data_IF_269500020866
#
_entry.id   IF_269500020866
#
_cell.length_a   1.000
_cell.length_b   1.000
_cell.length_c   1.000
_cell.angle_alpha   90.00
_cell.angle_beta   90.00
_cell.angle_gamma   90.00
#
_symmetry.space_group_name_H-M   'P 1'
#
loop_
_entity.id
_entity.type
_entity.pdbx_description
1 polymer ?
#
# COMPACT_ATOMS: atom_id res chain seq x y z
N UNK A 1 57.52 -16.52 -22.65
CA UNK A 1 58.46 -16.65 -22.67
C UNK A 1 58.63 -16.76 -21.12
N UNK A 2 59.64 -18.10 -21.02
CA UNK A 2 59.61 -18.48 -19.80
C UNK A 2 61.34 -18.24 -19.13
N UNK A 3 61.92 -18.01 -17.71
CA UNK A 3 61.24 -18.90 -16.93
C UNK A 3 61.62 -18.54 -15.44
N UNK A 4 61.06 -18.46 -14.27
CA UNK A 4 61.54 -20.34 -13.43
C UNK A 4 63.57 -19.76 -13.14
N UNK A 5 63.40 -20.33 -11.99
CA UNK A 5 64.83 -20.44 -11.26
C UNK A 5 64.49 -20.93 -10.07
N UNK A 6 64.59 -21.69 -9.54
CA UNK A 6 64.48 -22.76 -8.24
C UNK A 6 65.91 -22.90 -7.09
N UNK A 7 65.65 -22.46 -5.85
CA UNK A 7 66.74 -22.61 -4.95
C UNK A 7 66.73 -23.03 -3.66
N UNK A 8 66.54 -24.43 -3.50
CA UNK A 8 66.80 -25.12 -2.02
C UNK A 8 68.24 -24.54 -1.59
N UNK A 9 67.99 -24.45 -0.09
CA UNK A 9 68.89 -24.77 0.75
C UNK A 9 68.46 -25.34 2.13
N UNK A 10 69.18 -26.52 2.30
CA UNK A 10 68.95 -27.76 3.49
C UNK A 10 70.55 -27.33 4.17
N UNK A 11 70.09 -26.98 5.99
CA UNK A 11 71.26 -27.01 6.95
C UNK A 11 70.45 -27.50 7.90
N UNK A 12 70.20 -28.67 8.52
CA UNK A 12 71.21 -29.38 9.70
C UNK A 12 71.54 -29.00 10.90
N UNK A 13 70.99 -30.12 11.62
CA UNK A 13 71.59 -30.44 12.96
C UNK A 13 72.22 -29.82 13.67
N UNK A 14 71.75 -29.60 15.41
CA UNK A 14 71.19 -30.50 16.37
C UNK A 14 71.35 -30.53 17.55
N UNK A 15 70.71 -30.91 18.44
CA UNK A 15 71.24 -31.16 20.03
C UNK A 15 70.28 -30.02 21.13
N UNK A 16 69.64 -30.29 21.72
CA UNK A 16 69.86 -30.40 23.26
C UNK A 16 69.05 -30.29 24.16
N UNK A 17 68.91 -32.12 24.93
CA UNK A 17 67.99 -32.54 25.73
C UNK A 17 67.92 -32.22 27.20
N UNK A 18 67.86 -31.86 28.13
CA UNK A 18 67.83 -31.97 29.74
C UNK A 18 66.73 -33.05 30.18
N UNK A 19 67.35 -33.85 30.56
CA UNK A 19 66.95 -34.85 31.55
C UNK A 19 66.68 -34.50 32.93
N UNK A 20 65.38 -34.90 33.90
CA UNK A 20 65.80 -35.15 34.92
C UNK A 20 64.63 -35.25 35.82
N UNK A 21 64.39 -36.26 37.15
CA UNK A 21 63.96 -37.16 37.33
C UNK A 21 62.45 -37.45 37.89
N UNK A 22 61.70 -38.13 37.64
CA UNK A 22 60.65 -38.94 38.67
C UNK A 22 59.94 -38.63 39.72
N UNK A 23 58.87 -39.50 40.33
CA UNK A 23 58.13 -40.48 39.96
C UNK A 23 56.96 -40.69 39.35
N UNK A 24 56.31 -41.90 38.63
CA UNK A 24 55.03 -42.15 38.61
C UNK A 24 53.60 -41.76 39.59
N UNK A 25 52.70 -41.46 39.09
CA UNK A 25 51.52 -42.00 39.71
C UNK A 25 50.52 -42.34 38.87
N UNK A 26 50.11 -43.57 38.78
CA UNK A 26 49.09 -44.25 37.74
C UNK A 26 47.93 -43.09 37.95
N UNK A 27 46.97 -42.45 37.36
CA UNK A 27 46.15 -41.84 36.52
C UNK A 27 46.13 -42.75 35.07
N UNK A 28 45.17 -44.35 34.86
CA UNK A 28 44.50 -44.35 33.74
C UNK A 28 43.33 -43.24 33.14
N UNK A 29 43.28 -42.83 32.09
CA UNK A 29 42.25 -42.10 31.30
C UNK A 29 42.04 -43.13 30.70
N UNK A 30 40.51 -43.50 31.04
CA UNK A 30 39.39 -44.11 30.30
C UNK A 30 39.05 -43.45 29.19
N UNK A 31 38.81 -43.63 27.89
CA UNK A 31 38.14 -42.89 26.63
C UNK A 31 36.89 -42.57 27.43
N UNK A 32 36.54 -41.56 27.74
CA UNK A 32 34.77 -41.33 27.89
C UNK A 32 34.38 -41.52 26.67
N UNK A 33 33.40 -41.81 26.06
CA UNK A 33 32.46 -41.79 25.13
C UNK A 33 30.93 -41.12 25.72
N UNK A 34 31.39 -39.54 25.55
CA UNK A 34 29.72 -38.91 25.64
C UNK A 34 28.56 -39.34 24.47
N UNK A 35 27.39 -39.80 24.99
CA UNK A 35 26.19 -40.22 24.53
C UNK A 35 25.50 -38.91 23.68
N UNK A 36 25.86 -38.97 22.60
CA UNK A 36 25.03 -37.81 22.02
C UNK A 36 23.34 -37.50 22.85
N UNK A 37 22.94 -36.75 23.23
CA UNK A 37 21.92 -36.53 24.01
C UNK A 37 20.20 -36.81 22.30
N UNK A 38 20.03 -37.27 22.23
CA UNK A 38 18.80 -37.44 21.53
C UNK A 38 17.46 -36.85 22.01
N UNK A 39 16.65 -35.97 21.23
CA UNK A 39 15.41 -35.60 22.09
C UNK A 39 14.55 -37.01 21.90
N UNK A 40 14.35 -37.12 23.36
CA UNK A 40 13.34 -38.14 23.47
C UNK A 40 11.60 -38.07 23.14
N UNK A 41 11.41 -38.96 22.21
CA UNK A 41 10.26 -39.04 21.70
C UNK A 41 8.90 -38.95 22.15
N UNK A 42 8.88 -38.92 23.83
CA UNK A 42 8.01 -38.43 24.22
C UNK A 42 7.28 -37.10 24.60
N UNK A 43 8.59 -35.83 24.51
CA UNK A 43 8.42 -34.70 24.25
C UNK A 43 7.79 -34.17 23.29
N UNK A 44 8.31 -34.85 21.91
CA UNK A 44 7.80 -34.31 20.41
C UNK A 44 5.99 -34.82 21.04
N UNK A 45 5.65 -35.87 21.14
CA UNK A 45 4.83 -36.65 21.09
C UNK A 45 3.52 -35.49 21.71
N UNK A 46 3.67 -35.23 23.01
CA UNK A 46 3.41 -34.63 23.92
C UNK A 46 2.77 -32.67 23.22
N UNK A 47 3.66 -32.73 22.65
CA UNK A 47 3.82 -31.45 21.56
C UNK A 47 2.70 -31.58 20.63
N UNK A 48 2.98 -32.25 19.67
CA UNK A 48 2.06 -32.86 18.77
C UNK A 48 0.77 -32.91 18.59
N UNK A 49 0.25 -33.98 20.13
CA UNK A 49 -0.94 -34.20 20.84
C UNK A 49 -1.44 -32.89 21.56
N UNK A 50 -1.11 -31.64 22.28
CA UNK A 50 -1.48 -30.33 22.36
C UNK A 50 -1.88 -29.34 20.90
N UNK A 51 -1.03 -30.01 20.11
CA UNK A 51 -1.19 -29.02 18.82
C UNK A 51 -2.44 -29.58 17.76
N UNK A 52 -2.76 -30.81 18.46
CA UNK A 52 -4.35 -31.44 17.73
C UNK A 52 -5.04 -31.74 18.52
N UNK A 53 -4.99 -31.16 19.52
CA UNK A 53 -6.92 -31.04 20.70
C UNK A 53 -7.34 -30.19 20.52
N UNK A 54 -7.46 -28.96 19.48
CA UNK A 54 -8.33 -27.89 19.69
C UNK A 54 -7.74 -26.80 18.70
N UNK A 55 -7.96 -27.31 16.86
CA UNK A 55 -7.71 -26.86 15.93
C UNK A 55 -8.33 -25.57 15.45
N UNK A 56 -10.24 -25.67 15.21
CA UNK A 56 -10.81 -24.58 15.16
C UNK A 56 -11.27 -23.65 15.63
N UNK A 57 -11.11 -23.33 17.47
CA UNK A 57 -11.67 -22.65 18.47
C UNK A 57 -10.28 -21.79 18.75
N UNK A 58 -9.08 -22.40 18.27
CA UNK A 58 -8.04 -21.82 18.53
C UNK A 58 -7.67 -20.77 17.30
N UNK A 59 -7.93 -21.31 15.94
CA UNK A 59 -7.77 -20.47 14.69
C UNK A 59 -8.61 -19.43 14.49
N UNK A 60 -9.94 -19.52 15.17
CA UNK A 60 -11.34 -18.32 15.62
C UNK A 60 -10.87 -17.22 16.56
N UNK A 61 -10.33 -17.84 17.65
CA UNK A 61 -9.86 -16.95 18.92
C UNK A 61 -8.28 -15.90 18.11
N UNK A 62 -7.44 -16.44 17.63
CA UNK A 62 -6.17 -15.81 16.66
C UNK A 62 -6.95 -15.08 15.97
N UNK A 63 -7.84 -15.46 14.82
CA UNK A 63 -8.35 -14.33 13.25
C UNK A 63 -9.13 -13.23 14.17
N UNK A 64 -10.41 -13.52 14.43
CA UNK A 64 -11.47 -12.82 14.97
C UNK A 64 -10.83 -12.33 16.71
N UNK A 65 -10.22 -12.82 17.45
CA UNK A 65 -10.22 -12.05 18.91
C UNK A 65 -8.89 -11.72 19.41
N UNK A 66 -7.91 -12.12 18.99
CA UNK A 66 -6.35 -11.75 19.49
C UNK A 66 -5.95 -10.41 18.63
N UNK A 67 -6.28 -10.14 17.69
CA UNK A 67 -6.31 -8.38 17.22
C UNK A 67 -7.01 -7.43 17.65
N UNK A 68 -6.45 -6.56 18.59
CA UNK A 68 -7.02 -5.48 19.14
C UNK A 68 -7.99 -4.94 18.12
N UNK A 69 -7.57 -4.64 16.77
CA UNK A 69 -8.45 -3.87 15.95
C UNK A 69 -9.88 -4.44 15.53
N UNK A 70 -10.08 -6.04 15.71
CA UNK A 70 -10.87 -7.04 15.81
C UNK A 70 -12.37 -6.40 16.75
N UNK A 71 -11.97 -5.29 17.81
CA UNK A 71 -13.12 -4.62 18.42
C UNK A 71 -13.85 -3.36 17.27
N UNK A 72 -13.39 -3.68 16.13
CA UNK A 72 -14.51 -2.88 15.00
C UNK A 72 -15.13 -3.92 14.70
N UNK A 73 -15.07 -5.00 14.78
CA UNK A 73 -15.33 -5.93 13.98
C UNK A 73 -17.18 -6.09 13.90
N UNK A 74 -17.89 -5.72 15.15
CA UNK A 74 -19.12 -5.66 15.56
C UNK A 74 -19.62 -4.36 14.42
N UNK A 75 -18.96 -2.95 13.90
CA UNK A 75 -19.59 -2.48 13.40
C UNK A 75 -20.23 -2.57 11.77
N UNK A 76 -19.27 -3.84 11.27
CA UNK A 76 -19.79 -4.24 9.91
C UNK A 76 -21.37 -4.76 10.10
N UNK A 77 -21.52 -5.54 10.84
CA UNK A 77 -23.06 -6.45 11.03
C UNK A 77 -24.05 -4.73 11.46
N UNK A 78 -23.49 -4.26 11.86
CA UNK A 78 -24.37 -3.45 12.80
C UNK A 78 -24.58 -1.73 11.28
N UNK A 79 -23.66 -1.57 10.49
CA UNK A 79 -23.37 -0.86 9.21
C UNK A 79 -25.00 -1.65 8.37
N UNK A 80 -24.79 -2.78 8.32
CA UNK A 80 -26.19 -3.58 7.40
C UNK A 80 -27.30 -3.58 8.58
N UNK A 81 -27.24 -3.49 9.23
CA UNK A 81 -28.32 -3.22 10.30
C UNK A 81 -29.34 -1.85 10.45
N UNK A 82 -28.12 -1.18 10.37
CA UNK A 82 -28.59 0.65 10.10
C UNK A 82 -28.82 0.45 8.72
N UNK A 83 -28.64 0.11 7.66
CA UNK A 83 -29.21 0.61 6.48
C UNK A 83 -30.82 -0.02 5.95
N UNK A 84 -31.22 -0.91 6.73
CA UNK A 84 -32.39 -1.65 6.78
C UNK A 84 -33.26 -0.57 7.67
N UNK A 85 -32.59 -0.30 8.80
CA UNK A 85 -33.70 0.57 9.91
C UNK A 85 -33.71 2.14 9.58
N UNK A 86 -32.64 2.53 8.96
CA UNK A 86 -32.66 4.00 9.10
C UNK A 86 -32.85 4.69 7.85
N UNK A 87 -32.20 3.96 7.00
CA UNK A 87 -31.76 4.94 5.43
C UNK A 87 -30.98 5.89 5.52
N UNK A 88 -30.09 6.51 6.74
CA UNK A 88 -29.26 7.31 6.76
C UNK A 88 -27.96 7.33 6.08
N UNK A 89 -27.68 7.35 4.75
CA UNK A 89 -26.77 6.79 4.69
C UNK A 89 -25.06 7.18 4.34
N UNK A 90 -25.03 8.64 5.52
CA UNK A 90 -23.85 8.74 6.40
C UNK A 90 -23.15 8.05 7.14
N UNK A 91 -24.49 7.81 7.86
CA UNK A 91 -23.88 6.99 9.13
C UNK A 91 -23.55 5.21 8.54
N UNK A 92 -24.21 4.96 7.77
CA UNK A 92 -23.99 3.49 7.13
C UNK A 92 -22.50 3.61 6.87
N UNK A 93 -22.52 4.69 5.68
CA UNK A 93 -21.08 4.62 4.99
C UNK A 93 -19.95 4.58 6.37
N UNK A 94 -19.96 5.31 7.16
CA UNK A 94 -19.26 5.47 8.71
C UNK A 94 -19.19 4.23 8.97
N UNK A 95 -19.86 3.86 9.40
CA UNK A 95 -20.05 1.85 9.95
C UNK A 95 -19.82 1.03 9.14
N UNK A 96 -19.74 1.01 8.41
CA UNK A 96 -19.19 0.44 7.12
C UNK A 96 -18.02 0.52 6.99
N UNK A 97 -17.39 2.06 6.95
CA UNK A 97 -15.93 2.07 6.47
C UNK A 97 -15.09 1.40 8.03
N UNK A 98 -15.74 1.77 9.58
CA UNK A 98 -15.34 0.92 10.40
C UNK A 98 -15.06 -0.82 10.62
N UNK A 99 -16.10 -1.25 9.83
CA UNK A 99 -16.02 -2.76 9.86
C UNK A 99 -15.04 -3.18 8.96
N UNK A 100 -14.73 -2.39 7.36
CA UNK A 100 -13.82 -2.98 6.87
C UNK A 100 -12.34 -2.93 7.22
N UNK A 101 -12.32 -2.42 8.07
CA UNK A 101 -10.77 -1.79 8.73
C UNK A 101 -10.17 -3.56 9.06
N UNK A 102 -10.97 -3.51 10.61
CA UNK A 102 -10.53 -5.25 10.79
C UNK A 102 -10.24 -6.39 9.93
N UNK A 103 -11.34 -6.42 8.65
CA UNK A 103 -11.45 -7.72 7.73
C UNK A 103 -10.33 -7.23 6.96
N UNK A 104 -9.73 -6.09 6.38
CA UNK A 104 -8.87 -5.91 5.56
C UNK A 104 -7.79 -6.10 6.17
N UNK A 105 -7.00 -5.65 7.62
CA UNK A 105 -6.06 -6.28 8.47
C UNK A 105 -6.32 -8.00 8.57
N UNK A 106 -7.14 -8.79 9.09
CA UNK A 106 -6.85 -9.96 9.05
C UNK A 106 -7.10 -10.85 7.52
N UNK A 107 -7.41 -10.09 6.92
CA UNK A 107 -7.60 -10.70 5.38
C UNK A 107 -5.88 -10.53 5.05
N UNK A 108 -4.97 -9.48 4.98
CA UNK A 108 -3.60 -9.53 5.02
C UNK A 108 -2.88 -10.70 6.04
N UNK A 109 -3.50 -10.26 7.06
CA UNK A 109 -2.50 -11.41 7.70
C UNK A 109 -2.60 -12.77 7.19
N UNK A 110 -3.94 -13.48 7.21
CA UNK A 110 -4.45 -14.74 6.56
C UNK A 110 -3.75 -14.98 5.27
N UNK A 111 -3.06 -13.94 4.58
CA UNK A 111 -2.40 -14.21 3.37
C UNK A 111 -0.93 -14.50 3.81
N UNK A 112 -0.36 -13.63 4.45
CA UNK A 112 0.97 -13.99 4.97
C UNK A 112 1.34 -15.31 5.48
N UNK A 113 0.61 -15.70 6.84
CA UNK A 113 0.20 -17.51 6.73
C UNK A 113 -0.24 -17.76 5.79
N UNK A 114 -0.59 -18.14 4.79
CA UNK A 114 -0.86 -18.82 3.80
C UNK A 114 0.70 -18.91 3.23
N UNK A 115 1.22 -17.80 3.11
CA UNK A 115 2.76 -17.69 1.82
C UNK A 115 3.50 -18.40 2.66
N UNK A 116 3.45 -18.91 4.22
CA UNK A 116 4.38 -19.58 4.72
C UNK A 116 4.65 -21.16 4.20
N UNK A 117 3.31 -21.44 3.92
CA UNK A 117 3.01 -23.09 3.50
C UNK A 117 3.16 -23.23 1.69
N UNK A 118 3.33 -22.33 1.39
CA UNK A 118 3.33 -21.89 -0.55
C UNK A 118 4.81 -21.70 -1.31
N UNK A 119 5.70 -21.61 -0.24
CA UNK A 119 6.99 -21.19 -1.00
C UNK A 119 7.27 -19.75 -1.45
N UNK A 120 8.11 -19.39 -1.52
CA UNK A 120 8.65 -18.04 -1.51
C UNK A 120 8.08 -17.24 -3.10
N UNK A 121 7.71 -18.31 -4.39
CA UNK A 121 7.31 -17.33 -5.15
C UNK A 121 5.81 -17.56 -5.23
N UNK A 122 5.18 -18.43 -5.02
CA UNK A 122 3.27 -18.36 -4.67
C UNK A 122 3.29 -18.04 -3.78
N UNK A 123 4.30 -17.26 -2.58
CA UNK A 123 3.60 -17.26 -1.39
C UNK A 123 3.81 -15.19 -1.60
N UNK A 124 5.04 -15.14 -2.69
CA UNK A 124 5.23 -13.89 -3.21
C UNK A 124 3.82 -13.22 -4.18
N UNK A 125 3.59 -14.24 -5.17
CA UNK A 125 2.22 -14.11 -5.70
C UNK A 125 0.78 -13.46 -5.10
N UNK A 126 0.62 -14.36 -4.10
CA UNK A 126 -0.55 -14.45 -3.20
C UNK A 126 0.10 -13.28 -2.36
N UNK A 127 0.24 -12.44 -1.70
CA UNK A 127 1.00 -11.46 -0.95
C UNK A 127 0.38 -10.15 -2.10
N UNK A 128 1.27 -10.49 -3.74
CA UNK A 128 0.87 -9.31 -4.39
C UNK A 128 -0.76 -9.34 -4.79
N UNK A 129 -1.20 -10.47 -4.53
CA UNK A 129 -2.58 -10.32 -4.95
C UNK A 129 -3.59 -9.81 -3.65
N UNK A 130 -3.40 -10.73 -2.91
CA UNK A 130 -4.49 -11.01 -1.70
C UNK A 130 -4.09 -9.74 -0.67
N UNK A 131 -2.17 -8.91 -0.81
CA UNK A 131 -2.68 -8.00 -0.40
C UNK A 131 -3.09 -7.20 -0.24
N UNK A 132 -3.75 -6.81 -1.49
CA UNK A 132 -4.80 -5.31 -2.05
C UNK A 132 -5.93 -6.05 -2.10
N UNK A 133 -6.37 -6.90 -1.39
CA UNK A 133 -7.21 -7.37 -1.90
C UNK A 133 -8.61 -6.79 -1.96
N UNK A 134 -8.23 -6.07 -0.60
CA UNK A 134 -9.43 -5.09 0.09
C UNK A 134 -10.10 -3.89 -0.81
N UNK A 135 -8.70 -3.21 -1.90
CA UNK A 135 -8.96 -2.18 -2.51
C UNK A 135 -9.63 -2.65 -4.30
N UNK A 136 -8.85 -4.01 -4.44
CA UNK A 136 -9.22 -4.63 -5.53
C UNK A 136 -10.77 -4.65 -5.45
N UNK A 137 -11.66 -5.48 -3.92
CA UNK A 137 -12.71 -6.07 -4.28
C UNK A 137 -13.74 -4.40 -3.97
N UNK A 138 -13.21 -3.55 -3.20
CA UNK A 138 -13.93 -2.04 -3.14
C UNK A 138 -14.08 -1.62 -4.68
N UNK A 139 -12.76 -1.47 -5.47
CA UNK A 139 -12.78 -1.13 -7.02
C UNK A 139 -13.53 -2.07 -7.88
N UNK A 140 -13.72 -3.39 -7.69
CA UNK A 140 -14.37 -4.01 -9.38
C UNK A 140 -16.08 -4.19 -8.63
N UNK A 141 -16.31 -3.39 -7.01
CA UNK A 141 -17.80 -3.19 -6.89
C UNK A 141 -18.40 -1.99 -7.18
N UNK A 142 -17.21 -1.04 -7.09
CA UNK A 142 -17.58 0.33 -7.90
C UNK A 142 -17.50 0.49 -9.16
N UNK A 143 -16.52 -0.17 -9.97
CA UNK A 143 -16.40 -0.20 -11.19
C UNK A 143 -17.46 -1.01 -12.29
N UNK A 144 -18.19 -2.06 -11.16
CA UNK A 144 -19.81 -3.10 -11.65
C UNK A 144 -21.01 -1.43 -11.66
N UNK A 145 -21.26 -1.06 -10.50
CA UNK A 145 -21.88 -0.10 -10.39
C UNK A 145 -21.90 1.19 -11.09
N UNK A 146 -20.53 1.23 -12.08
CA UNK A 146 -20.58 2.20 -12.96
C UNK A 146 -20.04 3.70 -12.52
N UNK A 147 -19.00 3.42 -10.83
CA UNK A 147 -18.69 4.44 -10.42
C UNK A 147 -17.22 4.59 -10.64
N UNK A 148 -16.76 4.58 -12.13
CA UNK A 148 -14.99 4.66 -12.68
C UNK A 148 -14.17 5.48 -11.99
N UNK A 149 -15.06 7.32 -11.38
CA UNK A 149 -14.35 7.95 -10.87
C UNK A 149 -13.63 7.80 -9.38
N UNK A 150 -15.00 6.95 -8.65
CA UNK A 150 -14.53 6.40 -7.43
C UNK A 150 -13.54 5.38 -7.08
N UNK A 151 -13.51 4.58 -8.44
CA UNK A 151 -12.61 3.54 -8.90
C UNK A 151 -10.64 4.49 -8.32
N UNK A 152 -11.08 5.30 -9.72
CA UNK A 152 -9.63 5.71 -9.91
C UNK A 152 -9.26 6.50 -8.70
N UNK A 153 -9.93 8.04 -8.23
CA UNK A 153 -9.63 8.35 -7.20
C UNK A 153 -9.46 7.82 -5.43
N UNK A 154 -9.98 6.35 -5.55
CA UNK A 154 -9.83 5.66 -4.44
C UNK A 154 -8.30 4.46 -4.14
N UNK A 155 -7.73 4.34 -5.66
CA UNK A 155 -6.41 3.87 -5.92
C UNK A 155 -5.60 4.82 -5.58
N UNK A 156 -5.56 5.95 -6.13
CA UNK A 156 -4.89 7.09 -6.23
C UNK A 156 -4.76 7.52 -4.44
N UNK A 157 -5.97 7.31 -4.52
CA UNK A 157 -5.83 8.28 -2.53
C UNK A 157 -5.08 7.04 -1.82
N UNK A 158 -5.32 5.47 -2.06
CA UNK A 158 -4.32 4.55 -1.52
C UNK A 158 -2.29 4.88 -2.34
N UNK A 159 -2.32 5.35 -2.68
CA UNK A 159 -0.88 5.31 -3.32
C UNK A 159 -0.62 6.68 -2.51
N UNK A 160 -1.28 7.78 -2.53
CA UNK A 160 -1.07 8.90 -1.77
C UNK A 160 -0.39 8.86 -0.19
N UNK A 161 -1.71 7.82 0.28
CA UNK A 161 -2.01 7.16 1.97
C UNK A 161 -0.46 6.70 2.06
N UNK A 162 -0.22 6.02 1.18
CA UNK A 162 1.25 5.18 1.60
C UNK A 162 2.71 5.70 1.50
N UNK A 163 2.33 6.63 0.49
CA UNK A 163 3.93 7.71 0.14
C UNK A 163 3.72 8.48 1.34
N UNK A 164 2.61 9.09 1.56
CA UNK A 164 3.31 10.33 1.98
C UNK A 164 2.79 10.34 3.58
N UNK A 165 1.20 9.54 4.14
CA UNK A 165 0.63 9.52 5.24
C UNK A 165 1.62 8.33 6.12
N UNK A 166 1.78 7.36 5.15
CA UNK A 166 2.08 6.18 6.23
C UNK A 166 3.56 6.12 6.28
N UNK A 167 4.13 6.46 5.27
CA UNK A 167 5.72 6.70 5.41
C UNK A 167 6.34 7.97 6.28
N UNK A 168 5.42 8.62 6.40
CA UNK A 168 5.28 10.03 7.19
C UNK A 168 4.90 9.30 8.25
N UNK A 169 4.11 9.14 9.30
CA UNK A 169 3.76 8.40 10.07
C UNK A 169 5.16 7.72 10.41
N UNK A 170 5.72 6.40 9.85
CA UNK A 170 6.69 5.64 9.99
C UNK A 170 7.89 6.33 10.93
N UNK A 171 8.64 7.47 9.84
CA UNK A 171 9.33 8.25 9.80
C UNK A 171 9.22 8.76 10.83
N UNK A 172 8.33 9.69 11.43
CA UNK A 172 8.35 10.41 12.13
C UNK A 172 8.32 9.77 13.77
N UNK A 173 7.39 8.76 13.55
CA UNK A 173 7.24 7.79 14.89
C UNK A 173 8.81 7.41 15.29
N UNK A 174 9.50 6.47 13.93
CA UNK A 174 10.74 5.53 14.46
C UNK A 174 11.30 6.84 14.91
N UNK A 175 12.04 7.77 14.19
CA UNK A 175 12.71 9.04 14.30
C UNK A 175 12.29 9.97 15.33
N UNK A 176 11.52 9.84 16.18
CA UNK A 176 11.25 10.43 17.35
C UNK A 176 11.36 9.83 18.45
N UNK A 177 11.40 8.08 18.64
CA UNK A 177 12.12 6.96 19.15
C UNK A 177 13.46 6.52 19.07
N UNK A 178 14.26 6.86 17.77
CA UNK A 178 15.56 6.60 17.78
C UNK A 178 16.27 8.23 17.52
N UNK A 179 15.67 9.12 18.43
CA UNK A 179 16.04 10.33 17.77
C UNK A 179 17.74 10.34 18.59
N UNK A 180 18.37 9.68 19.03
CA UNK A 180 19.63 9.68 19.31
C UNK A 180 20.46 8.46 18.11
N UNK A 181 19.98 8.45 16.71
CA UNK A 181 20.34 7.12 16.19
C UNK A 181 19.76 7.17 14.91
N UNK A 182 20.84 7.42 13.77
CA UNK A 182 20.07 7.30 12.13
C UNK A 182 19.70 6.61 11.74
N UNK A 183 18.55 5.98 11.58
CA UNK A 183 17.30 5.35 10.77
C UNK A 183 18.35 5.04 8.93
N UNK A 184 18.46 3.62 8.82
CA UNK A 184 18.83 3.54 7.54
C UNK A 184 18.12 2.75 6.48
N UNK A 185 18.56 2.51 5.72
CA UNK A 185 17.53 1.17 4.82
C UNK A 185 18.48 1.45 3.78
N UNK A 186 17.83 0.38 2.65
CA UNK A 186 18.80 0.00 1.38
C UNK A 186 18.42 1.01 0.22
N UNK A 187 18.85 1.86 -0.04
CA UNK A 187 19.07 2.40 -1.55
C UNK A 187 18.72 2.15 -2.78
N UNK A 188 19.03 0.98 -3.03
CA UNK A 188 18.86 0.44 -3.96
C UNK A 188 17.60 -0.31 -3.86
N UNK A 189 16.94 -0.71 -3.30
CA UNK A 189 16.25 -1.49 -3.10
C UNK A 189 14.65 -0.19 -3.32
N UNK A 190 14.92 1.18 -2.59
CA UNK A 190 14.38 2.51 -2.53
C UNK A 190 14.45 2.82 -4.21
N UNK A 191 15.44 2.91 -4.86
CA UNK A 191 15.16 3.49 -6.32
C UNK A 191 15.08 2.78 -7.20
N UNK A 192 14.51 1.46 -7.02
CA UNK A 192 13.77 0.66 -8.08
C UNK A 192 12.68 0.48 -7.65
N UNK A 193 12.17 0.54 -6.73
CA UNK A 193 10.41 1.08 -6.40
C UNK A 193 10.03 2.44 -6.98
N UNK A 194 11.13 3.49 -6.75
CA UNK A 194 10.53 4.95 -6.85
C UNK A 194 10.50 4.97 -9.08
N UNK A 195 11.50 4.12 -9.10
CA UNK A 195 11.50 3.50 -10.81
C UNK A 195 10.10 3.47 -11.58
N UNK A 196 9.66 2.54 -10.74
CA UNK A 196 8.94 1.63 -11.02
C UNK A 196 7.20 2.47 -10.58
N UNK A 197 7.28 3.21 -9.50
CA UNK A 197 6.31 4.50 -9.47
C UNK A 197 6.11 5.63 -10.39
N UNK A 198 7.67 5.64 -10.98
CA UNK A 198 7.79 6.81 -12.03
C UNK A 198 7.56 6.31 -13.27
N UNK A 199 7.34 4.81 -13.37
CA UNK A 199 6.92 3.95 -14.71
C UNK A 199 5.72 4.38 -14.56
N UNK A 200 4.56 4.13 -13.28
CA UNK A 200 3.20 4.31 -13.51
C UNK A 200 2.52 5.54 -13.45
N UNK A 201 3.17 6.75 -12.83
CA UNK A 201 2.81 7.81 -13.22
C UNK A 201 2.86 8.04 -14.93
N UNK A 202 4.15 7.80 -15.44
CA UNK A 202 4.19 7.76 -17.12
C UNK A 202 3.23 7.37 -17.71
N UNK A 203 2.50 6.00 -17.41
CA UNK A 203 1.13 5.35 -18.12
C UNK A 203 0.04 6.24 -17.41
N UNK A 204 -0.18 6.61 -16.76
CA UNK A 204 -1.40 7.46 -16.35
C UNK A 204 -1.04 9.27 -17.10
N UNK A 205 -0.53 9.54 -16.99
CA UNK A 205 0.37 11.12 -17.14
C UNK A 205 -0.16 11.24 -19.00
N UNK A 206 0.18 10.46 -19.88
CA UNK A 206 -0.46 10.93 -21.07
C UNK A 206 -2.35 10.41 -21.48
N UNK A 207 -2.78 9.30 -21.16
CA UNK A 207 -4.20 9.57 -21.24
C UNK A 207 -4.69 10.84 -20.51
N UNK A 208 -4.25 11.31 -19.57
CA UNK A 208 -4.91 12.25 -18.61
C UNK A 208 -4.57 13.75 -19.56
N UNK A 209 -2.83 13.71 -19.85
CA UNK A 209 -2.34 14.92 -21.00
C UNK A 209 -3.58 15.13 -22.51
N UNK A 210 -3.60 13.75 -22.79
CA UNK A 210 -3.99 13.48 -23.88
C UNK A 210 -5.64 13.99 -24.29
N UNK A 211 -6.82 14.28 -22.73
CA UNK A 211 -7.75 14.45 -22.65
C UNK A 211 -8.20 15.81 -22.23
N UNK A 212 -7.16 16.32 -21.60
CA UNK A 212 -7.17 17.90 -21.34
C UNK A 212 -6.64 18.59 -22.55
N UNK A 213 -5.75 18.26 -23.37
CA UNK A 213 -5.06 19.05 -24.80
C UNK A 213 -6.28 18.85 -25.82
N UNK A 214 -7.12 18.02 -26.13
CA UNK A 214 -8.17 17.31 -26.62
C UNK A 214 -6.98 17.41 -28.43
N UNK A 215 -6.19 16.86 -28.18
CA UNK A 215 -5.16 16.31 -29.20
C UNK A 215 -5.53 15.33 -29.74
N UNK A 216 -6.62 13.97 -29.02
CA UNK A 216 -6.34 12.74 -29.49
C UNK A 216 -6.81 12.42 -31.12
N UNK A 217 -6.37 11.75 -31.58
CA UNK A 217 -6.81 11.58 -32.92
C UNK A 217 -8.13 11.12 -33.17
N UNK A 218 -8.79 9.99 -32.62
CA UNK A 218 -10.36 9.39 -32.56
C UNK A 218 -11.10 10.50 -30.80
N UNK A 219 -11.37 11.15 -30.88
CA UNK A 219 -12.19 11.72 -29.87
C UNK A 219 -12.76 10.65 -28.95
N UNK A 220 -12.61 10.55 -27.79
CA UNK A 220 -12.63 9.21 -26.63
C UNK A 220 -12.59 7.86 -27.11
N UNK A 221 -11.93 7.72 -27.89
CA UNK A 221 -11.62 6.52 -28.42
C UNK A 221 -9.73 6.15 -28.49
N UNK A 222 -8.91 7.42 -29.00
CA UNK A 222 -7.79 6.94 -28.70
C UNK A 222 -6.99 6.97 -27.19
N UNK A 223 -8.42 7.72 -26.08
CA UNK A 223 -7.66 7.59 -24.94
C UNK A 223 -8.04 6.88 -24.25
N UNK A 224 -9.26 5.95 -24.15
CA UNK A 224 -9.60 4.38 -23.83
C UNK A 224 -8.75 3.49 -24.24
N UNK A 225 -8.75 3.20 -25.73
CA UNK A 225 -7.40 2.53 -26.09
C UNK A 225 -5.67 2.81 -25.70
N UNK A 226 -5.35 3.85 -25.57
CA UNK A 226 -4.10 4.76 -24.96
C UNK A 226 -4.30 3.56 -23.42
N UNK A 227 -5.29 4.06 -22.58
CA UNK A 227 -5.15 3.55 -21.19
C UNK A 227 -5.02 1.97 -21.18
N UNK A 228 -5.65 1.50 -22.08
CA UNK A 228 -5.88 0.00 -22.19
C UNK A 228 -4.01 -0.79 -22.39
N UNK A 229 -3.81 -0.23 -23.66
CA UNK A 229 -2.58 -0.35 -24.35
C UNK A 229 -1.53 -0.45 -22.74
N UNK A 230 -1.21 0.93 -22.55
CA UNK A 230 -0.39 1.37 -21.01
C UNK A 230 -0.94 0.33 -20.17
N UNK A 231 -1.83 -0.23 -19.55
CA UNK A 231 -2.29 -0.86 -19.00
C UNK A 231 -1.95 -2.52 -18.72
N UNK A 232 -1.69 -3.04 -19.94
CA UNK A 232 -1.08 -4.09 -20.08
C UNK A 232 0.77 -3.90 -20.14
N UNK A 233 1.52 -2.60 -20.47
CA UNK A 233 3.08 -3.05 -20.76
C UNK A 233 2.91 -2.67 -18.98
N UNK A 234 2.15 -1.98 -18.41
CA UNK A 234 2.50 -1.92 -16.60
C UNK A 234 2.36 -2.70 -16.18
N UNK A 235 1.27 -3.62 -16.26
CA UNK A 235 1.36 -5.50 -16.01
C UNK A 235 2.59 -6.07 -16.35
N UNK A 236 3.00 -6.16 -17.63
CA UNK A 236 4.02 -7.32 -18.13
C UNK A 236 5.42 -6.22 -17.55
N UNK A 237 5.30 -5.29 -16.94
CA UNK A 237 6.40 -4.85 -16.19
C UNK A 237 5.93 -5.31 -14.93
N UNK A 238 5.20 -5.27 -13.69
CA UNK A 238 5.27 -5.67 -12.70
C UNK A 238 5.32 -6.81 -12.58
N UNK A 239 4.96 -7.97 -13.68
CA UNK A 239 5.02 -9.17 -13.83
C UNK A 239 6.94 -9.66 -13.83
N UNK A 240 7.33 -9.05 -14.83
CA UNK A 240 8.95 -8.89 -14.46
C UNK A 240 9.31 -8.27 -13.77
N UNK A 241 9.18 -7.27 -12.96
CA UNK A 241 9.27 -7.54 -11.74
C UNK A 241 9.40 -8.21 -10.47
N UNK A 242 8.18 -8.87 -10.57
CA UNK A 242 7.60 -10.34 -9.58
C UNK A 242 9.30 -11.51 -10.12
N UNK A 243 8.65 -11.51 -11.33
CA UNK A 243 9.91 -13.11 -11.84
C UNK A 243 11.36 -12.21 -11.10
N UNK A 244 11.76 -10.88 -11.47
CA UNK A 244 13.42 -10.72 -10.96
C UNK A 244 13.33 -10.72 -9.36
N UNK A 245 12.62 -10.13 -8.90
CA UNK A 245 12.85 -9.99 -7.43
C UNK A 245 12.34 -11.69 -6.37
N UNK A 246 11.72 -12.30 -7.17
CA UNK A 246 11.72 -14.01 -6.70
C UNK A 246 12.03 -14.61 -7.33
N UNK A 247 13.36 -14.49 -8.37
CA UNK A 247 14.18 -15.40 -8.66
C UNK A 247 15.63 -15.18 -8.94
N UNK A 248 16.32 -13.52 -9.14
CA UNK A 248 17.64 -13.35 -9.72
C UNK A 248 17.85 -12.54 -8.62
N UNK A 249 17.42 -11.67 -7.15
CA UNK A 249 17.73 -11.33 -5.74
C UNK A 249 17.31 -11.64 -4.46
N UNK A 250 16.80 -12.97 -4.31
CA UNK A 250 16.33 -12.97 -2.87
C UNK A 250 17.23 -12.30 -1.56
N UNK A 251 18.27 -12.19 -2.08
CA UNK A 251 19.39 -11.39 -0.65
C UNK A 251 19.32 -10.10 -1.05
N UNK A 252 17.96 -9.20 -1.79
CA UNK A 252 18.18 -7.43 -1.67
C UNK A 252 17.21 -7.20 -1.18
N UNK A 253 16.25 -8.23 -1.17
CA UNK A 253 14.94 -7.98 -0.55
C UNK A 253 14.54 -9.26 0.92
N UNK A 254 15.48 -9.71 1.02
CA UNK A 254 15.00 -10.66 2.56
C UNK A 254 15.72 -9.04 3.31
N UNK A 255 15.17 -9.00 4.08
CA UNK A 255 15.88 -7.92 5.23
C UNK A 255 17.40 -8.53 5.69
N UNK A 256 18.01 -7.39 6.21
CA UNK A 256 19.62 -7.65 6.08
C UNK A 256 20.03 -8.27 7.66
N UNK A 257 18.59 -8.57 8.17
CA UNK A 257 18.87 -9.33 9.79
C UNK A 257 18.93 -10.70 9.55
N UNK A 258 18.30 -11.01 8.97
CA UNK A 258 18.65 -13.12 9.11
C UNK A 258 19.73 -13.58 9.76
N UNK A 259 21.14 -13.14 9.21
CA UNK A 259 22.10 -13.23 9.63
C UNK A 259 22.73 -12.85 10.72
N UNK A 260 22.06 -11.93 11.58
CA UNK A 260 22.91 -11.64 12.63
C UNK A 260 21.44 -11.05 13.85
N UNK A 261 20.71 -11.49 13.59
CA UNK A 261 19.28 -11.96 14.88
C UNK A 261 19.27 -12.81 15.32
N UNK A 262 20.17 -13.86 16.15
CA UNK A 262 19.33 -15.00 16.94
C UNK A 262 18.75 -15.07 18.16
N UNK A 263 17.65 -14.05 17.80
CA UNK A 263 16.85 -13.10 18.97
C UNK A 263 15.36 -13.44 18.05
N UNK A 264 15.04 -13.30 17.14
CA UNK A 264 13.79 -13.43 16.97
C UNK A 264 13.16 -14.78 16.57
N UNK A 265 12.12 -15.36 17.74
CA UNK A 265 11.82 -16.41 17.45
C UNK A 265 10.68 -16.61 16.33
N UNK A 266 11.32 -17.83 15.98
CA UNK A 266 10.88 -18.32 14.23
C UNK A 266 9.85 -18.07 14.74
N UNK A 267 9.32 -16.93 13.70
CA UNK A 267 8.10 -16.79 13.16
C UNK A 267 6.93 -18.20 12.91
N UNK A 268 6.61 -19.14 13.78
CA UNK A 268 6.01 -20.44 13.40
C UNK A 268 4.65 -20.18 12.71
N UNK A 269 3.90 -20.46 11.65
CA UNK A 269 2.80 -19.91 11.58
C UNK A 269 2.09 -20.24 12.55
N UNK A 270 0.39 -19.67 12.69
CA UNK A 270 -0.10 -19.75 13.99
C UNK A 270 -1.41 -20.76 13.40
N UNK A 271 -1.52 -20.43 12.09
CA UNK A 271 -2.95 -21.04 11.57
C UNK A 271 -2.51 -21.97 10.24
N UNK A 272 -3.33 -23.40 10.58
CA UNK A 272 -2.79 -24.22 9.48
C UNK A 272 -3.32 -23.72 8.01
N UNK A 273 -2.44 -24.98 7.07
CA UNK A 273 -2.88 -24.38 5.46
C UNK A 273 -4.00 -24.42 5.42
N UNK A 274 -5.16 -25.57 5.71
CA UNK A 274 -6.25 -25.33 5.08
C UNK A 274 -7.53 -24.40 5.81
N UNK A 275 -6.95 -24.01 7.55
CA UNK A 275 -7.47 -22.67 7.94
C UNK A 275 -7.58 -21.58 7.46
N UNK A 276 -5.86 -21.11 6.87
CA UNK A 276 -5.73 -20.16 6.11
C UNK A 276 -6.32 -19.88 4.85
N UNK A 277 -6.62 -20.92 3.89
CA UNK A 277 -7.84 -20.96 2.92
C UNK A 277 -9.25 -20.74 3.43
N UNK A 278 -9.46 -21.51 4.38
CA UNK A 278 -10.94 -21.05 4.53
C UNK A 278 -10.61 -19.73 5.33
N UNK A 279 -10.32 -19.37 6.29
CA UNK A 279 -10.44 -17.81 6.60
C UNK A 279 -10.50 -16.70 5.65
N UNK A 280 -9.67 -17.16 4.46
CA UNK A 280 -8.79 -16.27 3.33
C UNK A 280 -10.67 -15.95 2.48
N UNK A 281 -11.28 -16.81 2.50
CA UNK A 281 -12.16 -17.26 1.39
C UNK A 281 -13.38 -16.52 2.64
N UNK A 282 -13.82 -16.63 3.96
CA UNK A 282 -14.34 -16.13 4.41
C UNK A 282 -14.47 -14.83 4.62
N UNK A 283 -13.19 -14.24 5.09
CA UNK A 283 -13.08 -12.56 5.01
C UNK A 283 -13.27 -11.87 3.51
N UNK A 284 -12.58 -12.50 2.54
CA UNK A 284 -13.24 -12.10 1.24
C UNK A 284 -14.34 -11.83 1.16
N UNK A 285 -15.31 -12.96 1.49
CA UNK A 285 -17.17 -13.05 1.31
C UNK A 285 -17.66 -11.53 2.06
N UNK A 286 -17.26 -11.33 3.47
CA UNK A 286 -17.13 -10.20 4.24
C UNK A 286 -16.66 -8.78 3.58
N UNK A 287 -15.45 -9.09 3.40
CA UNK A 287 -15.35 -7.65 2.68
C UNK A 287 -16.14 -7.24 1.68
N UNK A 288 -16.19 -8.16 0.59
CA UNK A 288 -17.38 -8.14 -0.66
C UNK A 288 -18.68 -7.72 0.19
N UNK A 289 -19.41 -7.96 0.69
CA UNK A 289 -20.25 -7.95 0.83
C UNK A 289 -20.45 -6.33 1.88
N UNK A 290 -19.74 -6.28 2.55
CA UNK A 290 -19.37 -4.68 3.06
C UNK A 290 -19.23 -3.70 2.11
N UNK A 291 -18.02 -4.10 1.27
CA UNK A 291 -17.82 -3.34 0.19
C UNK A 291 -19.17 -2.45 -0.81
N UNK A 292 -20.18 -3.65 -0.84
CA UNK A 292 -21.57 -3.60 -1.54
C UNK A 292 -22.16 -2.02 -1.17
N UNK A 293 -22.41 -2.30 0.16
CA UNK A 293 -23.17 -1.49 1.03
C UNK A 293 -22.28 0.41 1.15
N UNK A 294 -21.15 0.10 1.26
CA UNK A 294 -19.64 1.36 1.23
C UNK A 294 -19.97 1.63 -0.07
N UNK A 295 -19.47 1.59 -1.28
CA UNK A 295 -20.16 1.85 -2.39
C UNK A 295 -21.83 2.80 -2.94
N UNK A 296 -22.54 1.62 -2.50
CA UNK A 296 -23.91 2.46 -2.59
C UNK A 296 -24.32 3.51 -1.84
N UNK A 297 -23.19 3.78 -0.35
CA UNK A 297 -23.72 4.70 0.40
C UNK A 297 -22.67 6.09 0.53
N UNK A 298 -21.29 5.91 -0.64
CA UNK A 298 -20.67 6.94 -1.05
C UNK A 298 -21.22 7.96 -1.51
N UNK A 299 -22.47 8.38 -2.28
CA UNK A 299 -22.93 9.02 -2.69
C UNK A 299 -23.66 10.00 -1.39
N UNK A 300 -24.51 9.17 -0.91
CA UNK A 300 -25.33 9.50 0.24
C UNK A 300 -24.76 10.11 1.46
N UNK A 301 -23.69 9.85 1.73
CA UNK A 301 -22.55 10.17 2.49
C UNK A 301 -21.61 11.65 1.97
N UNK A 302 -21.71 11.76 0.60
CA UNK A 302 -21.19 13.06 0.35
C UNK A 302 -21.79 14.15 0.41
N UNK A 303 -23.82 13.92 0.17
CA UNK A 303 -24.36 15.06 0.38
C UNK A 303 -24.76 14.92 1.93
N UNK A 304 -24.63 13.55 2.86
CA UNK A 304 -24.73 14.08 4.34
C UNK A 304 -24.05 14.87 5.00
N UNK A 305 -22.54 14.99 4.49
CA UNK A 305 -21.46 15.73 5.15
C UNK A 305 -21.69 16.54 4.69
N UNK A 306 -21.49 16.71 3.54
CA UNK A 306 -21.37 17.99 2.32
C UNK A 306 -19.98 18.23 2.29
N UNK A 307 -19.35 17.19 1.44
CA UNK A 307 -17.91 17.17 1.21
C UNK A 307 -17.90 16.31 0.39
N UNK A 308 -16.85 17.01 -0.95
CA UNK A 308 -17.18 16.23 -2.09
C UNK A 308 -16.59 14.43 -2.58
N UNK A 309 -17.41 13.77 -3.39
CA UNK A 309 -17.16 12.80 -4.19
C UNK A 309 -15.76 12.25 -3.82
N UNK A 310 -15.06 13.47 -3.87
CA UNK A 310 -13.29 13.11 -4.82
C UNK A 310 -12.79 13.01 -3.39
N UNK A 311 -12.88 13.67 -2.29
CA UNK A 311 -12.24 13.69 -0.87
C UNK A 311 -12.58 12.54 0.11
N UNK A 312 -13.87 12.23 -0.22
CA UNK A 312 -14.07 10.72 0.61
C UNK A 312 -13.31 9.77 -0.18
N UNK A 313 -13.39 9.69 -1.48
CA UNK A 313 -12.32 8.97 -2.24
C UNK A 313 -11.00 8.41 -2.35
N UNK A 314 -10.36 9.80 -2.27
CA UNK A 314 -9.21 9.84 -2.04
C UNK A 314 -8.47 9.67 -0.86
N UNK A 315 -9.20 10.40 0.05
CA UNK A 315 -8.63 10.86 1.57
C UNK A 315 -9.45 9.75 2.38
N UNK A 316 -10.87 9.44 2.72
CA UNK A 316 -11.20 8.85 3.87
C UNK A 316 -11.40 7.25 3.24
N UNK A 317 -11.97 6.97 1.77
CA UNK A 317 -11.64 5.32 1.78
C UNK A 317 -10.16 4.73 2.02
N UNK A 318 -8.72 5.17 1.70
CA UNK A 318 -7.40 4.57 1.64
C UNK A 318 -7.03 4.69 2.72
N UNK A 319 -6.99 5.60 3.70
CA UNK A 319 -6.97 6.00 5.24
C UNK A 319 -7.26 4.47 5.77
N UNK A 320 -8.92 4.04 5.32
CA UNK A 320 -9.74 3.19 5.93
C UNK A 320 -9.20 1.85 5.40
N UNK A 321 -9.22 1.39 3.99
CA UNK A 321 -8.44 0.66 3.34
C UNK A 321 -7.17 0.13 3.71
N UNK A 322 -5.99 0.87 4.11
CA UNK A 322 -4.82 1.06 4.67
C UNK A 322 -4.30 0.78 5.61
N UNK A 323 -5.56 1.11 6.30
CA UNK A 323 -5.64 1.59 7.84
C UNK A 323 -4.05 0.09 8.90
N UNK A 324 -4.41 -1.36 8.25
CA UNK A 324 -3.29 -2.16 8.65
C UNK A 324 -1.99 -2.25 8.59
N UNK A 325 -1.94 -1.86 6.59
CA UNK A 325 -0.28 -1.54 6.34
C UNK A 325 0.46 -0.26 7.24
N UNK A 326 -0.74 0.92 7.65
CA UNK A 326 -0.52 1.76 8.37
C UNK A 326 0.44 1.83 9.91
N UNK A 327 -0.86 0.66 10.59
CA UNK A 327 -0.06 0.17 11.93
C UNK A 327 1.05 -0.67 11.88
N UNK A 328 1.33 -1.17 11.16
CA UNK A 328 2.58 -2.50 10.47
C UNK A 328 3.72 -1.58 10.13
N UNK A 329 3.28 -1.05 8.78
CA UNK A 329 5.06 0.10 8.72
C UNK A 329 5.60 1.16 10.43
N UNK A 330 4.50 1.57 10.78
CA UNK A 330 4.94 2.42 12.12
C UNK A 330 5.67 1.82 13.06
N UNK A 331 4.88 0.27 13.18
CA UNK A 331 5.31 -0.56 13.67
C UNK A 331 6.82 -0.90 13.81
N UNK A 332 7.31 -1.31 12.68
CA UNK A 332 8.58 -1.62 12.17
C UNK A 332 9.55 -0.85 12.26
N UNK A 333 9.20 0.74 11.66
CA UNK A 333 9.90 1.76 11.86
C UNK A 333 10.37 1.88 13.44
N UNK A 334 9.14 1.49 14.40
CA UNK A 334 9.60 1.53 15.56
C UNK A 334 10.67 1.10 16.30
N UNK A 335 10.73 -0.55 15.61
CA UNK A 335 11.67 -1.93 15.75
C UNK A 335 12.98 -1.14 15.19
N UNK A 336 12.95 -0.37 14.39
CA UNK A 336 14.11 0.23 13.61
C UNK A 336 14.81 -0.61 12.81
N UNK A 337 13.44 -1.30 11.97
CA UNK A 337 13.42 -2.29 10.63
C UNK A 337 12.73 -1.62 9.06
N UNK A 338 13.53 -0.35 8.91
CA UNK A 338 13.18 0.55 7.99
C UNK A 338 13.19 0.12 6.28
N UNK A 339 13.78 -1.17 6.25
CA UNK A 339 13.44 -1.75 4.93
C UNK A 339 12.14 -2.39 4.80
N UNK A 340 11.32 -3.40 6.06
CA UNK A 340 10.17 -3.62 6.02
C UNK A 340 9.60 -2.26 5.76
N UNK A 341 9.40 -1.48 6.24
CA UNK A 341 8.67 -0.38 6.21
C UNK A 341 8.57 0.25 4.87
N UNK A 342 9.70 0.97 4.57
CA UNK A 342 9.79 0.85 3.28
C UNK A 342 9.21 -0.12 2.35
N UNK A 343 9.22 -1.72 2.29
CA UNK A 343 9.19 -2.78 1.43
C UNK A 343 7.29 -2.57 1.88
N UNK A 344 6.39 -2.45 2.80
CA UNK A 344 5.29 -2.07 3.27
C UNK A 344 4.24 -0.81 2.60
N UNK A 345 5.19 0.66 2.46
CA UNK A 345 4.54 1.55 2.28
C UNK A 345 4.74 1.28 0.50
N UNK A 346 5.82 1.62 0.36
CA UNK A 346 6.32 2.31 -1.33
C UNK A 346 5.68 0.55 -2.14
N UNK A 347 6.10 -0.64 -1.56
CA UNK A 347 5.75 -1.70 -1.97
C UNK A 347 4.37 -1.88 -2.52
N UNK A 348 3.45 -1.55 -1.44
CA UNK A 348 2.19 -1.86 -1.94
C UNK A 348 1.58 -0.41 -2.53
N UNK A 349 2.61 0.99 -2.56
CA UNK A 349 2.47 2.00 -3.59
C UNK A 349 2.32 1.34 -5.17
N UNK A 350 3.38 0.59 -5.23
CA UNK A 350 4.10 0.47 -6.10
C UNK A 350 2.98 -1.42 -6.49
N UNK A 351 2.49 -1.55 -6.37
CA UNK A 351 1.52 -2.73 -6.59
C UNK A 351 -0.06 -2.00 -6.43
N UNK A 352 -0.04 -1.33 -5.93
CA UNK A 352 -1.22 -0.30 -6.38
C UNK A 352 -1.20 -0.03 -7.67
N UNK A 353 -0.05 1.05 -8.16
CA UNK A 353 -0.10 1.70 -9.39
C UNK A 353 0.24 0.79 -10.35
N UNK A 354 1.00 -0.13 -10.35
CA UNK A 354 2.11 -1.13 -11.54
C UNK A 354 1.04 -2.58 -11.81
N UNK A 355 0.14 -2.97 -10.53
CA UNK A 355 -1.10 -4.09 -10.82
C UNK A 355 -2.48 -3.60 -10.93
N UNK A 356 -2.61 -2.82 -9.61
CA UNK A 356 -4.18 -2.90 -9.35
C UNK A 356 -5.11 -1.88 -10.11
N UNK A 357 -4.72 -0.72 -10.28
CA UNK A 357 -5.14 0.13 -11.26
C UNK A 357 -5.06 -0.09 -12.69
N UNK A 358 -3.84 -0.62 -13.70
CA UNK A 358 -4.05 -0.96 -14.64
C UNK A 358 -4.75 -2.96 -14.70
N UNK A 359 -4.83 -3.52 -13.85
CA UNK A 359 -5.72 -4.89 -13.74
C UNK A 359 -7.51 -4.07 -13.46
N UNK A 360 -7.45 -3.54 -13.07
CA UNK A 360 -9.31 -2.54 -13.21
C UNK A 360 -9.56 -2.43 -14.64
N UNK A 361 -8.54 -1.95 -14.85
CA UNK A 361 -8.50 -0.95 -16.45
C UNK A 361 -9.12 -2.67 -17.74
N UNK A 362 -8.23 -3.27 -17.23
CA UNK A 362 -8.32 -5.25 -18.02
C UNK A 362 -9.80 -5.80 -17.61
N UNK A 363 -9.87 -5.49 -16.21
CA UNK A 363 -11.45 -6.26 -16.11
C UNK A 363 -12.50 -5.32 -16.59
N UNK A 364 -12.74 -3.97 -16.48
CA UNK A 364 -13.23 -3.17 -17.32
C UNK A 364 -13.56 -3.05 -18.26
N UNK A 365 -12.46 -3.43 -18.97
CA UNK A 365 -12.71 -4.08 -20.12
C UNK A 365 -13.41 -5.25 -20.84
N UNK A 366 -13.33 -6.02 -19.73
CA UNK A 366 -14.19 -7.32 -19.96
C UNK A 366 -15.43 -7.17 -19.71
N UNK A 367 -16.01 -6.47 -18.84
CA UNK A 367 -16.79 -5.99 -18.48
C UNK A 367 -17.85 -4.82 -19.11
N UNK A 368 -17.33 -4.90 -20.05
CA UNK A 368 -17.72 -3.65 -21.01
C UNK A 368 -17.80 -2.08 -20.74
N UNK A 369 -17.19 -1.84 -19.74
CA UNK A 369 -17.29 -0.56 -18.92
C UNK A 369 -16.03 -0.09 -19.45
N UNK A 370 -16.08 1.38 -19.66
CA UNK A 370 -14.97 2.66 -19.82
C UNK A 370 -14.21 2.59 -19.07
N UNK A 371 -13.63 1.83 -17.78
CA UNK A 371 -12.50 2.13 -17.47
C UNK A 371 -11.11 2.81 -17.95
N UNK A 372 -10.50 3.93 -17.70
CA UNK A 372 -9.44 4.72 -18.43
C UNK A 372 -8.23 5.02 -17.22
N UNK A 373 -7.70 4.79 -17.78
CA UNK A 373 -6.23 5.68 -16.33
C UNK A 373 -6.06 7.38 -17.01
N UNK A 374 -7.73 7.72 -17.30
CA UNK A 374 -7.80 9.88 -17.13
C UNK A 374 -7.84 9.72 -15.72
N UNK A 375 -7.08 10.50 -14.56
CA UNK A 375 -7.35 10.78 -13.03
C UNK A 375 -7.78 11.90 -13.33
N UNK A 376 -7.57 12.71 -14.67
CA UNK A 376 -7.72 14.23 -14.66
C UNK A 376 -6.52 15.00 -14.58
N UNK A 377 -6.34 16.10 -15.18
CA UNK A 377 -5.25 16.59 -14.53
C UNK A 377 -4.24 17.11 -13.22
N UNK A 378 -5.60 17.15 -12.36
CA UNK A 378 -4.72 18.00 -11.20
C UNK A 378 -4.40 16.44 -10.35
N UNK A 379 -5.03 15.70 -10.30
CA UNK A 379 -5.11 13.70 -9.76
C UNK A 379 -3.61 13.81 -9.99
N UNK A 380 -3.58 13.78 -11.62
CA UNK A 380 -2.55 13.01 -11.93
C UNK A 380 -1.04 13.95 -11.62
N UNK A 381 -1.26 15.48 -11.71
CA UNK A 381 -0.25 16.50 -10.90
C UNK A 381 0.24 15.88 -9.81
N UNK A 382 -1.13 16.00 -8.59
CA UNK A 382 -1.00 15.61 -7.21
C UNK A 382 0.00 14.56 -6.84
N UNK A 383 -0.18 13.23 -8.08
CA UNK A 383 0.21 11.81 -7.85
C UNK A 383 1.93 12.17 -8.22
N UNK A 384 2.06 12.82 -9.71
CA UNK A 384 3.19 13.18 -10.14
C UNK A 384 4.28 13.84 -8.82
N UNK A 385 4.13 14.94 -8.21
CA UNK A 385 4.42 15.43 -7.47
C UNK A 385 4.58 14.79 -6.33
N UNK A 386 4.15 14.18 -6.07
CA UNK A 386 3.84 12.75 -4.48
C UNK A 386 5.02 11.92 -4.73
N UNK A 387 5.33 11.56 -6.08
CA UNK A 387 6.16 10.30 -6.01
C UNK A 387 7.48 11.39 -6.41
N UNK A 388 7.28 12.51 -6.45
CA UNK A 388 9.18 13.27 -6.72
C UNK A 388 9.09 13.41 -5.63
N UNK A 389 8.26 14.22 -4.60
CA UNK A 389 8.73 14.75 -3.20
C UNK A 389 9.75 13.37 -2.43
N UNK A 390 8.85 12.02 -2.68
CA UNK A 390 8.93 10.85 -1.70
C UNK A 390 10.21 10.37 -2.59
N UNK A 391 10.52 10.28 -3.72
CA UNK A 391 11.85 9.67 -4.16
C UNK A 391 13.17 10.86 -4.06
N UNK A 392 12.95 12.19 -4.21
CA UNK A 392 13.81 12.80 -3.21
C UNK A 392 13.92 12.66 -1.59
N UNK A 393 13.35 12.37 -0.98
CA UNK A 393 13.21 12.25 0.89
C UNK A 393 14.13 11.12 0.74
N UNK A 394 13.90 9.76 -0.23
CA UNK A 394 14.66 8.62 0.00
C UNK A 394 16.20 8.49 -0.59
N UNK A 395 16.75 9.25 -1.90
CA UNK A 395 17.70 9.06 -2.45
C UNK A 395 19.28 9.03 -1.28
N UNK A 396 18.39 9.38 -0.27
CA UNK A 396 19.60 9.79 0.93
C UNK A 396 20.00 8.16 1.96
N UNK A 397 18.88 7.45 1.76
CA UNK A 397 18.89 6.04 2.65
C UNK A 397 19.04 6.20 3.88
N UNK A 398 18.34 7.39 4.25
CA UNK A 398 18.29 7.69 5.97
C UNK A 398 17.04 8.41 5.94
N UNK A 399 16.21 7.97 7.69
CA UNK A 399 14.98 8.41 8.16
C UNK A 399 15.34 9.18 8.82
N UNK A 400 14.69 10.24 9.25
CA UNK A 400 15.12 10.72 10.32
C UNK A 400 13.32 11.80 10.88
N UNK A 401 13.07 11.74 11.88
CA UNK A 401 11.60 12.75 12.75
C UNK A 401 11.16 13.83 11.59
N UNK A 402 12.33 14.66 11.01
CA UNK A 402 11.98 16.17 10.62
C UNK A 402 11.19 15.45 8.95
N UNK A 403 11.83 14.31 8.42
CA UNK A 403 11.32 14.18 6.77
C UNK A 403 9.84 13.57 6.95
N UNK A 404 10.23 12.73 8.63
CA UNK A 404 8.52 11.88 8.33
C UNK A 404 7.44 13.50 8.75
N UNK A 405 7.93 14.01 9.80
CA UNK A 405 7.03 16.19 9.55
C UNK A 405 6.21 16.43 7.89
N UNK A 406 7.68 16.28 7.14
CA UNK A 406 7.59 17.08 6.13
C UNK A 406 6.64 16.20 4.98
N UNK A 407 6.68 15.07 5.14
CA UNK A 407 5.70 14.24 4.28
C UNK A 407 4.18 13.96 5.04
N UNK A 408 4.03 14.11 6.51
CA UNK A 408 2.77 14.22 7.17
C UNK A 408 2.42 15.32 6.77
N UNK A 409 2.82 16.85 6.54
CA UNK A 409 2.63 18.19 6.09
C UNK A 409 1.93 18.14 4.81
N UNK A 410 2.66 17.41 3.69
CA UNK A 410 2.69 17.12 2.58
C UNK A 410 1.19 16.85 2.07
N UNK A 411 0.63 15.31 3.03
CA UNK A 411 -0.60 14.57 3.13
C UNK A 411 -1.10 15.86 3.44
N UNK A 412 -1.42 16.53 4.63
CA UNK A 412 -2.10 17.31 4.91
C UNK A 412 -2.44 18.58 3.70
N UNK A 413 -1.48 19.17 3.43
CA UNK A 413 -1.66 19.99 1.54
C UNK A 413 -2.47 19.20 0.82
N UNK A 414 -2.05 18.09 0.45
CA UNK A 414 -2.88 17.85 -0.30
C UNK A 414 -4.30 17.33 -0.49
N UNK A 415 -4.92 16.60 1.02
CA UNK A 415 -5.86 16.38 1.66
C UNK A 415 -7.11 17.94 1.77
N UNK A 416 -6.28 18.75 1.94
CA UNK A 416 -7.31 20.05 1.77
C UNK A 416 -7.19 20.52 0.66
N UNK A 417 -6.24 20.14 -0.60
CA UNK A 417 -6.45 20.46 -1.80
C UNK A 417 -7.49 19.61 -2.21
N UNK A 418 -7.49 18.47 -2.28
CA UNK A 418 -8.79 17.62 -2.49
C UNK A 418 -10.25 17.97 -1.42
N UNK A 419 -10.29 18.39 -0.99
CA UNK A 419 -11.41 19.08 0.36
C UNK A 419 -12.07 20.40 -0.81
N UNK A 420 -11.13 21.08 -1.23
CA UNK A 420 -11.58 22.45 -2.34
C UNK A 420 -12.12 21.87 -3.61
N UNK A 421 -11.58 20.69 -3.79
CA UNK A 421 -11.57 19.88 -5.60
C UNK A 421 -12.88 19.67 -6.00
N UNK A 422 -13.38 19.48 -6.67
CA UNK A 422 -14.66 19.26 -7.37
C UNK A 422 -14.36 18.46 -8.61
N UNK A 423 -14.91 17.37 -8.89
CA UNK A 423 -14.73 16.78 -10.26
C UNK A 423 -15.15 17.17 -11.45
N UNK A 424 -14.81 17.61 -12.33
CA UNK A 424 -15.46 18.67 -13.27
C UNK A 424 -16.82 17.66 -14.75
N UNK A 425 -16.49 16.73 -14.26
CA UNK A 425 -17.62 15.50 -14.74
C UNK A 425 -19.39 16.12 -14.37
N UNK A 426 -19.20 16.93 -13.16
CA UNK A 426 -20.81 17.56 -12.95
C UNK A 426 -20.98 18.69 -13.49
N UNK A 427 -19.74 19.28 -14.22
CA UNK A 427 -19.54 20.85 -13.76
C UNK A 427 -20.13 21.91 -14.46
N UNK A 428 -21.69 21.50 -15.67
CA UNK A 428 -22.15 22.60 -16.45
C UNK A 428 -22.96 23.26 -15.43
N UNK A 429 -23.72 23.24 -14.35
CA UNK A 429 -24.47 24.26 -13.20
C UNK A 429 -23.53 24.80 -12.35
N UNK A 430 -22.06 24.59 -11.76
CA UNK A 430 -21.15 25.26 -11.33
C UNK A 430 -20.22 26.37 -12.03
N UNK A 431 -20.45 26.03 -13.44
CA UNK A 431 -19.47 27.01 -13.91
C UNK A 431 -20.50 28.62 -14.16
N UNK A 432 -21.29 28.16 -14.20
CA UNK A 432 -22.29 29.52 -14.59
C UNK A 432 -22.44 29.76 -12.82
N UNK A 433 -22.46 29.29 -11.91
CA UNK A 433 -22.80 29.74 -10.48
C UNK A 433 -21.52 30.84 -9.97
N UNK A 434 -20.28 30.13 -9.94
CA UNK A 434 -18.82 30.49 -10.27
C UNK A 434 -18.38 31.44 -10.92
N UNK A 435 -18.67 31.64 -12.16
CA UNK A 435 -18.85 32.95 -13.04
C UNK A 435 -19.53 33.62 -12.55
N UNK A 436 -20.97 33.52 -12.06
CA UNK A 436 -21.77 34.63 -11.64
C UNK A 436 -21.33 35.20 -10.25
N UNK A 437 -20.37 34.26 -9.66
CA UNK A 437 -19.86 35.31 -8.51
C UNK A 437 -18.52 35.90 -8.29
N UNK A 438 -17.59 35.53 -9.20
CA UNK A 438 -16.44 36.24 -9.71
C UNK A 438 -17.02 37.53 -10.78
N UNK A 439 -18.17 37.74 -11.48
CA UNK A 439 -18.91 38.61 -12.23
C UNK A 439 -19.38 39.79 -10.87
N UNK A 440 -20.27 39.24 -10.03
CA UNK A 440 -20.77 40.06 -9.10
C UNK A 440 -19.84 40.40 -8.37
N UNK A 441 -18.32 39.81 -7.89
CA UNK A 441 -17.40 40.47 -6.99
C UNK A 441 -17.13 41.30 -7.52
N UNK A 442 -16.11 41.39 -9.01
CA UNK A 442 -15.89 42.34 -9.84
C UNK A 442 -16.86 43.57 -10.34
N UNK A 443 -18.01 43.40 -9.80
CA UNK A 443 -19.04 44.43 -10.47
C UNK A 443 -19.17 45.05 -9.32
N UNK A 444 -19.22 44.74 -7.75
CA UNK A 444 -18.93 45.01 -6.71
C UNK A 444 -17.84 45.87 -6.11
N UNK A 445 -16.81 45.58 -6.47
CA UNK A 445 -14.97 46.39 -6.61
C UNK A 445 -15.66 47.84 -7.52
N UNK A 446 -15.74 47.82 -8.33
CA UNK A 446 -16.40 48.50 -9.35
C UNK A 446 -17.57 49.89 -9.43
N UNK A 447 -18.73 49.04 -8.55
CA UNK A 447 -20.01 49.95 -8.39
C UNK A 447 -20.42 50.53 -7.10
N UNK A 448 -18.98 50.36 -6.02
CA UNK A 448 -19.45 50.49 -4.50
C UNK A 448 -20.79 50.12 -3.72
N UNK A 449 -21.36 49.07 -4.37
CA UNK A 449 -22.43 48.59 -4.38
C UNK A 449 -22.74 46.88 -4.10
N UNK A 450 -23.55 46.47 -3.99
CA UNK A 450 -23.80 44.80 -4.26
C UNK A 450 -24.97 44.78 -5.39
N UNK A 451 -24.30 44.86 -6.29
CA UNK A 451 -25.42 43.94 -7.50
C UNK A 451 -25.22 42.79 -7.18
N UNK A 452 -26.63 42.44 -7.40
CA UNK A 452 -26.72 40.68 -7.87
C UNK A 452 -27.28 40.48 -8.97
N UNK A 453 -26.51 39.43 -10.14
CA UNK A 453 -27.34 39.16 -11.13
C UNK A 453 -27.45 37.64 -10.91
N UNK A 454 -28.78 37.59 -11.12
CA UNK A 454 -29.31 35.92 -10.81
C UNK A 454 -29.64 35.43 -12.64
N UNK A 455 -29.35 34.15 -12.19
CA UNK A 455 -29.66 33.43 -13.79
C UNK A 455 -30.02 33.69 -14.59
N UNK A 456 -31.62 34.39 -14.49
CA UNK A 456 -32.85 34.41 -15.48
C UNK A 456 -32.86 35.24 -16.08
N UNK A 457 -30.98 35.96 -15.92
CA UNK A 457 -30.90 37.16 -17.36
C UNK A 457 -29.95 36.79 -17.80
N UNK A 458 -29.34 35.46 -18.52
CA UNK A 458 -28.32 35.20 -19.02
C UNK A 458 -28.69 34.38 -20.19
N UNK A 459 -29.40 35.13 -21.34
CA UNK A 459 -29.77 34.87 -22.68
C UNK A 459 -27.81 34.36 -23.76
N UNK A 460 -27.88 33.50 -24.13
CA UNK A 460 -27.07 33.42 -25.03
C UNK A 460 -26.05 34.28 -25.50
N UNK A 461 -27.10 35.67 -25.69
CA UNK A 461 -26.34 36.77 -26.31
C UNK A 461 -25.40 37.40 -25.89
N UNK A 462 -25.38 37.15 -24.68
CA UNK A 462 -24.80 38.66 -23.79
C UNK A 462 -23.51 37.19 -23.62
N UNK A 463 -23.22 36.46 -23.21
CA UNK A 463 -21.88 35.68 -23.31
C UNK A 463 -20.89 36.00 -24.34
N UNK A 464 -21.45 36.09 -25.31
CA UNK A 464 -20.82 36.24 -26.85
C UNK A 464 -20.57 37.65 -26.53
N UNK A 465 -20.79 38.91 -25.99
CA UNK A 465 -20.91 40.08 -26.25
C UNK A 465 -19.36 40.54 -25.40
N UNK A 466 -19.60 39.64 -24.27
CA UNK A 466 -18.88 39.99 -23.30
C UNK A 466 -17.07 39.21 -23.38
N UNK A 467 -16.90 38.04 -24.34
CA UNK A 467 -16.26 37.67 -24.40
C UNK A 467 -15.41 38.04 -25.66
N UNK A 468 -16.13 38.59 -26.70
CA UNK A 468 -15.43 39.66 -27.86
C UNK A 468 -14.96 41.01 -27.30
N UNK A 469 -15.73 41.62 -26.32
CA UNK A 469 -15.27 42.65 -25.77
C UNK A 469 -13.60 42.58 -24.76
N UNK A 470 -13.67 41.79 -24.81
CA UNK A 470 -11.36 41.40 -23.92
C UNK A 470 -10.84 40.85 -24.51
N UNK A 471 -11.10 40.73 -26.01
CA UNK A 471 -10.55 40.60 -26.80
C UNK A 471 -9.80 42.13 -27.27
#
# INVERSE_FOLDING_TARGET
>A
MVPIEEKIVLESDDDEIPFSSSPLSNKVHAFDFEPEMYPSADVAYSRIFKQIRMGPLRSIYVVLIKAKINLLLPFGPLAIMLHYLTGKHGWVFFFTLLGIIPLAERLGYVTEQLAFYTGPTVGGLLNATFGNATEMIISIYALKNGMIRVVQQSLLGSILSNMLLVLGCAFFIGGTIHRHKVQEFNKAAAVVNSGLLLMAVMGILFPAVLHFTRTEVHFGKSELSLSRFSSCVMLIAYASYLFFQLKSQPNLFNPIDEENSNNDEDEAPEITHWEAIGWLAILTVWVSILSGYLVDTIQGASDSWNMPVAFISVILLPIVGNAAEHGSAIMFAMKDKLDITLGVAIGSSTQISMFVIPFCVVVGWFMGKPMDLNFQLFETATLFITVLVVAFMLQEGTSNYFKGLMLILSYFIVAASFFVHIDFSNGKLYYISFLLEVVNYILSLFSGRNLHVSLGWVSSSVIFGIVVGIM
#
